data_IF_759986110633
#
_entry.id   IF_759986110633
#
_cell.length_a   1.000
_cell.length_b   1.000
_cell.length_c   1.000
_cell.angle_alpha   90.00
_cell.angle_beta   90.00
_cell.angle_gamma   90.00
#
_symmetry.space_group_name_H-M   'P 1'
#
loop_
_entity.id
_entity.type
_entity.pdbx_description
1 polymer ?
#
# COMPACT_ATOMS: atom_id res chain seq x y z
N UNK A 1 -18.12 -5.32 37.66
CA UNK A 1 -18.21 -6.07 36.47
C UNK A 1 -17.92 -7.29 36.99
N UNK A 2 -17.57 -8.25 37.29
CA UNK A 2 -17.82 -9.96 37.39
C UNK A 2 -19.17 -10.50 38.71
N UNK A 3 -18.78 -9.53 39.41
CA UNK A 3 -20.12 -9.47 40.31
C UNK A 3 -21.45 -9.43 39.74
N UNK A 4 -21.26 -8.34 39.01
CA UNK A 4 -22.38 -7.79 38.43
C UNK A 4 -22.99 -8.65 37.44
N UNK A 5 -21.73 -9.01 36.70
CA UNK A 5 -22.40 -10.27 35.44
C UNK A 5 -23.07 -11.21 35.84
N UNK A 6 -22.58 -11.87 36.86
CA UNK A 6 -23.22 -12.85 37.67
C UNK A 6 -24.39 -12.95 38.09
N UNK A 7 -25.14 -11.68 38.82
CA UNK A 7 -26.26 -11.69 38.87
C UNK A 7 -27.36 -10.92 37.72
N UNK A 8 -26.81 -10.47 36.95
CA UNK A 8 -27.76 -10.09 35.33
C UNK A 8 -27.72 -11.75 34.52
N UNK A 9 -26.86 -12.66 34.65
CA UNK A 9 -26.45 -13.58 34.03
C UNK A 9 -27.70 -15.15 35.00
N UNK A 10 -28.07 -14.74 36.34
CA UNK A 10 -29.34 -15.37 37.01
C UNK A 10 -30.76 -14.76 36.14
N UNK A 11 -30.85 -13.88 35.78
CA UNK A 11 -32.37 -13.41 35.31
C UNK A 11 -31.98 -13.94 33.63
N UNK A 12 -30.49 -13.86 33.25
CA UNK A 12 -30.60 -14.67 31.67
C UNK A 12 -30.98 -16.18 31.92
N UNK A 13 -30.76 -16.51 32.93
CA UNK A 13 -30.85 -18.49 32.99
C UNK A 13 -32.30 -18.81 33.25
N UNK A 14 -33.02 -17.45 34.06
CA UNK A 14 -34.56 -17.95 34.59
C UNK A 14 -34.84 -17.80 33.25
N UNK A 15 -35.10 -16.77 32.44
CA UNK A 15 -36.08 -16.35 30.93
C UNK A 15 -35.21 -17.31 30.12
N UNK A 16 -34.11 -18.52 29.78
CA UNK A 16 -33.71 -19.52 29.33
C UNK A 16 -34.38 -20.74 29.19
N UNK A 17 -35.80 -20.81 30.58
CA UNK A 17 -36.00 -21.60 31.23
C UNK A 17 -37.29 -21.51 31.63
N UNK A 18 -38.18 -20.66 30.77
CA UNK A 18 -39.63 -19.94 31.34
C UNK A 18 -39.64 -19.76 32.98
N UNK A 19 -38.58 -19.73 33.75
CA UNK A 19 -38.85 -19.53 35.00
C UNK A 19 -38.34 -17.74 35.47
N UNK A 20 -38.93 -17.14 34.73
CA UNK A 20 -38.99 -16.02 34.78
C UNK A 20 -39.98 -14.94 34.61
N UNK A 21 -41.13 -15.25 36.06
CA UNK A 21 -42.43 -14.62 36.57
C UNK A 21 -42.23 -13.85 36.85
N UNK A 22 -43.52 -12.78 37.52
CA UNK A 22 -44.11 -11.76 38.18
C UNK A 22 -44.05 -11.81 39.98
N UNK A 23 -43.38 -12.88 39.98
CA UNK A 23 -42.63 -13.35 41.37
C UNK A 23 -41.23 -13.74 41.72
N UNK A 24 -40.67 -13.63 40.72
CA UNK A 24 -39.06 -13.43 40.71
C UNK A 24 -38.74 -12.10 41.23
N UNK A 25 -38.21 -12.22 42.01
CA UNK A 25 -37.36 -10.57 42.93
C UNK A 25 -36.45 -9.90 42.34
N UNK A 26 -36.44 -8.70 41.72
CA UNK A 26 -36.00 -7.87 41.52
C UNK A 26 -34.51 -7.05 41.91
N UNK A 27 -34.67 -7.71 43.29
CA UNK A 27 -33.81 -6.69 43.89
C UNK A 27 -31.94 -7.02 44.04
N UNK A 28 -31.58 -8.16 43.06
CA UNK A 28 -30.32 -7.82 42.43
C UNK A 28 -29.97 -7.50 41.10
N UNK A 29 -30.72 -7.30 40.40
CA UNK A 29 -30.74 -6.17 38.97
C UNK A 29 -30.93 -4.79 39.70
N UNK A 30 -31.52 -4.51 40.83
CA UNK A 30 -31.74 -2.84 41.35
C UNK A 30 -30.09 -2.73 41.85
N UNK A 31 -29.13 -3.74 43.05
CA UNK A 31 -27.73 -3.58 43.16
C UNK A 31 -27.17 -3.60 42.38
N UNK A 32 -27.57 -4.15 41.00
CA UNK A 32 -26.49 -4.09 39.75
C UNK A 32 -26.56 -2.51 38.88
N UNK A 33 -27.77 -2.38 39.34
CA UNK A 33 -27.90 -0.40 38.57
C UNK A 33 -27.92 0.21 39.83
N UNK A 34 -27.84 0.46 40.82
CA UNK A 34 -27.06 1.06 41.49
C UNK A 34 -25.44 1.17 41.59
N UNK A 35 -25.01 0.06 41.38
CA UNK A 35 -23.51 -0.05 41.28
C UNK A 35 -23.16 0.72 39.26
N UNK A 36 -23.59 0.44 38.79
CA UNK A 36 -23.58 0.92 37.71
C UNK A 36 -24.05 2.37 37.45
N UNK A 37 -25.08 3.27 38.27
CA UNK A 37 -24.89 4.46 38.84
C UNK A 37 -24.30 5.17 39.07
N UNK A 38 -23.37 4.64 40.34
CA UNK A 38 -22.32 5.07 41.14
C UNK A 38 -20.84 5.11 39.94
N UNK A 39 -20.71 3.89 39.39
CA UNK A 39 -19.54 3.71 38.51
C UNK A 39 -19.33 5.15 37.33
N UNK A 40 -20.82 5.45 36.53
CA UNK A 40 -20.91 6.40 35.72
C UNK A 40 -20.66 7.62 36.56
N UNK A 41 -21.36 8.29 37.61
CA UNK A 41 -21.32 8.94 38.25
C UNK A 41 -19.71 9.57 38.04
N UNK A 42 -19.04 8.38 38.84
CA UNK A 42 -17.20 8.66 39.44
C UNK A 42 -16.68 9.08 37.56
N UNK A 43 -16.96 7.95 36.75
CA UNK A 43 -16.18 7.61 35.68
C UNK A 43 -16.02 8.28 34.17
N UNK A 44 -17.77 8.31 34.05
CA UNK A 44 -18.48 8.46 33.45
C UNK A 44 -19.34 10.32 33.44
N UNK A 45 -19.17 10.89 33.89
CA UNK A 45 -20.16 12.20 34.39
C UNK A 45 -19.44 12.99 33.24
N UNK A 46 -18.66 13.21 32.96
CA UNK A 46 -17.61 13.99 31.82
C UNK A 46 -18.03 13.53 30.31
N UNK A 47 -18.77 12.68 30.39
CA UNK A 47 -18.92 11.93 28.91
C UNK A 47 -19.75 12.77 27.87
N UNK A 48 -19.55 12.23 26.73
CA UNK A 48 -20.72 12.92 25.55
C UNK A 48 -21.98 11.91 25.43
N UNK A 49 -22.50 12.37 26.27
CA UNK A 49 -24.13 11.16 26.20
C UNK A 49 -25.09 12.12 24.92
N UNK A 50 -25.26 11.27 24.03
CA UNK A 50 -26.38 11.51 23.06
C UNK A 50 -27.63 11.65 23.53
N UNK A 51 -28.26 13.41 23.75
CA UNK A 51 -29.15 14.27 24.03
C UNK A 51 -30.54 13.19 23.78
N UNK A 52 -30.33 12.65 22.51
CA UNK A 52 -31.85 11.93 21.76
C UNK A 52 -32.15 10.86 22.39
N UNK A 53 -31.00 10.28 22.26
CA UNK A 53 -31.31 9.04 23.24
C UNK A 53 -31.54 8.97 24.62
N UNK A 54 -30.55 9.89 25.50
CA UNK A 54 -30.77 10.19 27.01
C UNK A 54 -32.57 10.95 27.41
N UNK A 55 -33.13 11.19 26.85
CA UNK A 55 -34.26 11.94 26.50
C UNK A 55 -35.30 11.14 26.17
N UNK A 56 -35.43 10.23 25.31
CA UNK A 56 -35.86 9.04 24.78
C UNK A 56 -36.02 7.63 25.58
N UNK A 57 -34.86 7.86 26.18
CA UNK A 57 -34.92 6.24 27.20
C UNK A 57 -35.19 7.31 28.65
N UNK A 58 -35.32 8.21 29.27
CA UNK A 58 -35.43 9.06 30.28
C UNK A 58 -37.25 9.57 30.25
N UNK A 59 -38.06 9.40 28.94
CA UNK A 59 -39.10 9.83 28.72
C UNK A 59 -39.85 8.98 29.02
N UNK A 60 -39.76 7.17 28.12
CA UNK A 60 -39.93 5.62 28.56
C UNK A 60 -39.69 5.69 29.57
N UNK A 61 -38.88 5.75 30.76
CA UNK A 61 -38.70 4.95 31.64
C UNK A 61 -39.75 5.92 32.47
N UNK A 62 -40.00 7.08 32.43
CA UNK A 62 -41.08 7.47 33.16
C UNK A 62 -42.31 7.56 32.72
N UNK A 63 -42.88 6.81 31.44
CA UNK A 63 -43.64 6.37 30.86
C UNK A 63 -44.13 5.33 31.47
N UNK A 64 -43.36 4.30 31.69
CA UNK A 64 -43.70 2.62 32.07
C UNK A 64 -43.71 3.14 33.89
N UNK A 65 -43.42 4.03 34.48
CA UNK A 65 -43.06 4.13 36.13
C UNK A 65 -45.02 4.67 36.09
N UNK A 66 -45.37 5.63 35.30
CA UNK A 66 -46.72 6.50 34.79
C UNK A 66 -47.46 5.46 34.90
N UNK A 67 -47.36 4.47 33.79
CA UNK A 67 -48.04 3.51 33.20
C UNK A 67 -48.57 2.50 34.82
N UNK A 68 -47.61 2.23 35.30
CA UNK A 68 -47.72 1.20 36.32
C UNK A 68 -48.21 1.94 37.63
N UNK A 69 -47.91 3.06 37.70
CA UNK A 69 -48.53 3.64 38.89
C UNK A 69 -50.58 4.12 38.69
N UNK A 70 -50.78 4.28 37.47
CA UNK A 70 -52.16 4.06 36.97
C UNK A 70 -52.45 3.05 37.41
N UNK A 71 -52.07 1.90 36.92
CA UNK A 71 -52.46 0.58 36.97
C UNK A 71 -52.69 -0.01 38.43
N UNK A 72 -51.41 0.50 39.03
CA UNK A 72 -51.55 -0.05 40.81
C UNK A 72 -53.12 0.86 41.30
N UNK A 73 -52.90 2.53 40.99
CA UNK A 73 -54.26 2.79 41.72
C UNK A 73 -55.20 2.54 41.44
N UNK A 74 -55.17 2.42 40.31
CA UNK A 74 -56.96 1.95 39.65
C UNK A 74 -56.77 0.67 40.00
N UNK A 75 -56.43 -0.62 40.41
CA UNK A 75 -56.56 -1.55 40.58
C UNK A 75 -57.41 -1.31 41.91
N UNK A 76 -56.37 -0.68 43.00
CA UNK A 76 -56.94 -0.03 44.50
C UNK A 76 -58.17 0.25 44.25
N UNK A 77 -58.55 1.54 43.36
CA UNK A 77 -59.60 2.60 43.55
C UNK A 77 -60.98 0.82 43.06
N UNK A 78 -60.37 -0.01 42.93
CA UNK A 78 -61.81 -0.73 42.56
C UNK A 78 -62.47 -1.72 43.81
N UNK A 79 -61.04 -1.92 44.98
CA UNK A 79 -61.41 -2.37 46.49
C UNK A 79 -62.23 -2.00 46.92
N UNK A 80 -62.39 -0.54 47.20
CA UNK A 80 -63.46 0.19 48.32
C UNK A 80 -64.84 0.57 47.67
N UNK A 81 -65.80 0.03 48.48
CA UNK A 81 -67.18 0.86 47.83
C UNK A 81 -67.49 1.91 48.45
N UNK A 82 -67.43 2.58 49.69
CA UNK A 82 -67.13 3.69 49.96
C UNK A 82 -67.00 4.89 49.08
N UNK A 83 -67.72 5.97 49.89
CA UNK A 83 -67.40 7.16 49.12
C UNK A 83 -67.30 8.02 50.53
N UNK A 84 -65.85 8.40 50.50
CA UNK A 84 -65.08 9.15 51.69
C UNK A 84 -63.81 10.05 51.42
N UNK A 85 -63.18 10.43 52.19
CA UNK A 85 -62.05 11.53 51.96
C UNK A 85 -60.92 10.72 51.56
N UNK A 86 -60.40 9.25 51.88
CA UNK A 86 -59.58 8.27 51.91
C UNK A 86 -59.71 7.99 50.19
N UNK A 87 -61.08 7.79 49.50
CA UNK A 87 -61.13 7.67 48.50
C UNK A 87 -61.07 8.99 47.37
N UNK A 88 -61.32 10.43 48.22
CA UNK A 88 -61.44 11.28 46.97
C UNK A 88 -60.03 11.00 46.76
N UNK A 89 -59.02 11.31 47.87
CA UNK A 89 -57.22 11.29 47.48
C UNK A 89 -57.00 10.21 46.62
N UNK A 90 -57.98 9.44 46.56
CA UNK A 90 -57.19 8.22 45.55
C UNK A 90 -57.55 8.32 44.10
N UNK A 91 -58.63 8.62 44.11
CA UNK A 91 -59.22 9.56 42.75
C UNK A 91 -58.52 10.73 41.84
N UNK A 92 -57.74 11.30 42.93
CA UNK A 92 -57.49 12.54 42.58
C UNK A 92 -55.80 12.24 42.31
N UNK A 93 -55.08 11.23 43.05
CA UNK A 93 -54.43 10.74 42.60
C UNK A 93 -54.05 9.91 41.43
N UNK A 94 -55.12 8.91 41.46
CA UNK A 94 -55.09 8.39 39.84
C UNK A 94 -55.60 9.08 38.87
N UNK A 95 -56.35 10.25 39.55
CA UNK A 95 -56.55 11.10 37.68
C UNK A 95 -55.10 12.06 37.55
N UNK A 96 -54.06 12.38 38.34
CA UNK A 96 -53.12 13.07 38.21
C UNK A 96 -52.08 12.29 37.61
N UNK A 97 -52.20 11.05 37.90
CA UNK A 97 -51.21 9.83 37.24
C UNK A 97 -52.12 10.07 36.00
N UNK A 98 -53.21 9.53 35.59
CA UNK A 98 -53.53 9.90 34.47
C UNK A 98 -52.94 10.90 33.60
N UNK A 99 -53.38 12.12 34.03
CA UNK A 99 -53.00 13.45 33.54
C UNK A 99 -51.31 12.98 33.33
N UNK A 100 -50.06 12.69 34.20
CA UNK A 100 -48.71 12.21 33.85
C UNK A 100 -48.35 11.84 32.57
N UNK A 101 -49.23 10.35 32.79
CA UNK A 101 -49.28 9.30 31.57
C UNK A 101 -49.54 10.20 30.36
N UNK A 102 -50.74 11.02 30.45
CA UNK A 102 -50.91 11.23 29.06
C UNK A 102 -49.72 12.41 28.86
N UNK A 103 -49.24 13.19 29.19
CA UNK A 103 -48.29 14.10 29.48
C UNK A 103 -47.26 13.06 28.57
N UNK A 104 -46.23 12.76 29.27
CA UNK A 104 -45.81 11.43 28.93
C UNK A 104 -45.87 10.66 28.01
N UNK A 105 -46.77 10.48 27.45
CA UNK A 105 -47.30 9.54 26.35
C UNK A 105 -47.26 11.08 25.11
N UNK A 106 -47.44 12.26 25.27
CA UNK A 106 -47.85 13.62 24.22
C UNK A 106 -45.89 13.72 23.97
N UNK A 107 -44.97 14.04 24.98
CA UNK A 107 -43.57 14.04 24.75
C UNK A 107 -42.81 13.41 24.04
N UNK A 108 -43.17 11.82 24.34
CA UNK A 108 -42.71 10.47 23.28
C UNK A 108 -43.13 10.85 21.90
N UNK A 109 -44.05 10.99 21.68
CA UNK A 109 -44.89 11.46 20.32
C UNK A 109 -44.21 12.97 19.57
N UNK A 110 -43.36 14.14 20.44
CA UNK A 110 -43.09 14.72 19.60
C UNK A 110 -41.18 14.13 19.49
N UNK A 111 -40.91 13.32 19.74
CA UNK A 111 -39.34 13.50 19.93
C UNK A 111 -39.01 12.04 18.65
N UNK A 112 -38.89 13.06 17.34
CA UNK A 112 -38.68 13.11 16.16
C UNK A 112 -37.20 12.17 15.95
N UNK A 113 -37.16 10.83 15.25
CA UNK A 113 -36.30 10.11 15.25
C UNK A 113 -35.15 11.04 14.14
N UNK A 114 -34.02 10.70 14.40
CA UNK A 114 -33.16 11.21 13.55
C UNK A 114 -32.50 12.73 13.97
N UNK A 115 -33.82 13.46 14.54
CA UNK A 115 -33.28 14.78 15.39
C UNK A 115 -31.84 14.59 16.35
N UNK A 116 -30.87 15.65 16.19
CA UNK A 116 -29.62 15.77 17.48
C UNK A 116 -30.39 16.29 18.68
N UNK A 117 -30.58 16.12 19.73
CA UNK A 117 -30.88 17.11 20.66
C UNK A 117 -29.94 17.11 21.95
N UNK A 118 -30.36 18.70 22.52
CA UNK A 118 -28.95 19.21 23.48
C UNK A 118 -29.58 19.42 24.87
N UNK A 119 -29.18 17.99 26.14
CA UNK A 119 -29.70 17.74 27.26
C UNK A 119 -28.83 18.56 27.82
N UNK A 120 -29.04 19.86 28.10
CA UNK A 120 -28.08 20.44 29.10
C UNK A 120 -27.70 19.99 30.56
N UNK A 121 -26.82 19.97 30.93
CA UNK A 121 -26.39 19.21 32.33
C UNK A 121 -27.46 19.40 33.53
N UNK A 122 -28.28 20.50 33.85
CA UNK A 122 -29.39 20.83 34.95
C UNK A 122 -30.60 20.31 34.67
N UNK A 123 -31.03 19.93 33.26
CA UNK A 123 -32.46 18.92 32.79
C UNK A 123 -31.87 17.95 32.80
N UNK A 124 -30.12 17.20 32.86
CA UNK A 124 -29.98 15.90 33.06
C UNK A 124 -30.20 15.27 34.41
N UNK A 125 -30.10 16.79 35.35
CA UNK A 125 -30.57 15.80 36.61
C UNK A 125 -31.68 16.18 37.35
N UNK A 126 -32.55 16.63 36.52
CA UNK A 126 -34.47 17.12 36.81
C UNK A 126 -34.62 15.71 36.18
N UNK A 127 -34.68 15.70 35.18
CA UNK A 127 -34.93 14.36 34.35
C UNK A 127 -34.52 13.18 35.04
N UNK A 128 -33.20 13.53 35.91
CA UNK A 128 -33.33 11.80 37.15
C UNK A 128 -33.69 11.94 38.05
N UNK A 129 -33.87 13.10 39.07
CA UNK A 129 -34.61 13.15 40.18
C UNK A 129 -36.45 12.67 40.03
N UNK A 130 -36.53 13.60 38.93
CA UNK A 130 -38.31 12.98 38.37
C UNK A 130 -38.39 11.62 38.43
N UNK A 131 -37.23 11.32 37.97
CA UNK A 131 -36.69 9.69 37.10
C UNK A 131 -36.79 8.34 38.39
N UNK A 132 -36.13 9.31 39.59
CA UNK A 132 -36.23 8.61 41.03
C UNK A 132 -37.34 9.03 41.85
N UNK A 133 -38.15 10.13 41.67
CA UNK A 133 -39.21 10.30 42.00
C UNK A 133 -40.57 9.48 41.77
N UNK A 134 -40.90 9.92 40.56
CA UNK A 134 -41.66 8.66 39.73
C UNK A 134 -41.73 7.23 40.09
N UNK A 135 -40.08 6.62 39.73
CA UNK A 135 -39.60 5.42 40.30
C UNK A 135 -40.38 4.82 41.70
N UNK A 136 -40.10 5.45 42.62
CA UNK A 136 -40.55 5.61 44.35
C UNK A 136 -41.96 5.64 44.14
N UNK A 137 -42.86 6.58 43.83
CA UNK A 137 -43.90 6.47 43.50
C UNK A 137 -44.91 5.48 43.31
N UNK A 138 -44.19 5.33 41.88
CA UNK A 138 -44.56 3.61 41.42
C UNK A 138 -44.25 2.29 42.39
N UNK A 139 -42.85 2.37 43.23
CA UNK A 139 -43.19 1.62 44.21
C UNK A 139 -44.42 1.88 45.41
N UNK A 140 -44.45 2.52 45.92
CA UNK A 140 -45.70 3.18 46.82
C UNK A 140 -46.92 2.74 46.13
N UNK A 141 -47.43 2.69 45.18
CA UNK A 141 -48.49 2.80 44.50
C UNK A 141 -48.66 0.97 44.20
N UNK A 142 -47.68 0.22 43.90
CA UNK A 142 -47.29 -1.26 43.80
C UNK A 142 -47.81 -1.61 45.49
N UNK A 143 -46.80 -1.36 46.13
CA UNK A 143 -46.54 -1.24 47.75
C UNK A 143 -48.56 -1.79 48.36
N UNK A 144 -48.65 -0.61 48.32
CA UNK A 144 -50.83 0.22 48.41
C UNK A 144 -50.96 -0.78 47.92
N UNK A 145 -50.95 -1.44 46.47
CA UNK A 145 -51.92 -2.42 45.82
C UNK A 145 -52.10 -3.66 46.58
N UNK A 146 -50.53 -4.40 46.41
CA UNK A 146 -50.16 -5.41 47.31
C UNK A 146 -50.97 -5.79 48.47
N UNK A 147 -50.80 -5.05 49.17
CA UNK A 147 -51.42 -4.72 50.65
C UNK A 147 -53.03 -4.82 50.84
N UNK A 148 -53.62 -3.80 49.91
CA UNK A 148 -55.22 -3.45 49.81
C UNK A 148 -55.71 -4.93 49.27
N UNK A 149 -54.77 -6.14 47.93
CA UNK A 149 -55.17 -6.81 47.82
C UNK A 149 -55.92 -8.11 48.95
N UNK A 150 -54.33 -8.00 49.67
CA UNK A 150 -54.38 -9.14 50.80
C UNK A 150 -55.19 -8.89 51.86
N UNK A 151 -55.51 -7.14 52.41
CA UNK A 151 -56.55 -6.94 52.92
C UNK A 151 -57.80 -7.27 52.87
N UNK A 152 -58.04 -7.04 51.25
CA UNK A 152 -59.76 -7.25 50.57
C UNK A 152 -59.46 -8.82 50.43
N UNK A 153 -58.33 -9.55 50.53
CA UNK A 153 -59.11 -10.98 50.37
C UNK A 153 -59.25 -11.90 51.91
N UNK A 154 -58.08 -10.97 53.43
CA UNK A 154 -59.09 -10.83 54.38
C UNK A 154 -60.51 -11.22 55.13
N UNK A 155 -60.60 -9.78 54.56
CA UNK A 155 -61.28 -8.72 55.31
C UNK A 155 -62.73 -8.16 54.23
N UNK A 156 -62.95 -8.60 53.36
CA UNK A 156 -63.75 -7.65 52.29
C UNK A 156 -64.99 -7.26 52.79
N UNK A 157 -65.80 -5.87 53.17
CA UNK A 157 -65.00 -4.95 52.09
C UNK A 157 -63.87 -4.07 52.78
N UNK A 158 -62.81 -3.63 51.98
CA UNK A 158 -61.90 -2.62 52.48
C UNK A 158 -62.16 -1.44 53.03
N UNK A 159 -61.97 -1.25 54.41
CA UNK A 159 -62.17 0.37 54.99
C UNK A 159 -61.84 1.53 54.76
N UNK A 160 -62.11 2.60 54.73
CA UNK A 160 -61.44 3.89 54.14
C UNK A 160 -60.27 3.89 55.18
N UNK A 161 -60.50 3.89 56.57
CA UNK A 161 -59.35 3.77 57.47
C UNK A 161 -58.54 3.06 57.17
N UNK A 162 -58.48 1.43 56.88
CA UNK A 162 -57.78 0.42 56.45
C UNK A 162 -56.68 0.98 55.49
N UNK A 163 -57.28 1.35 54.47
CA UNK A 163 -56.56 2.20 53.24
C UNK A 163 -55.88 2.98 53.52
N UNK A 164 -56.23 4.15 54.71
CA UNK A 164 -55.43 4.88 55.37
C UNK A 164 -54.04 4.60 56.02
N UNK A 165 -54.19 3.43 56.38
CA UNK A 165 -53.05 2.85 57.81
C UNK A 165 -51.93 2.46 56.42
N UNK A 166 -52.48 1.40 55.29
CA UNK A 166 -51.99 0.84 54.34
C UNK A 166 -51.44 2.01 53.24
N UNK A 167 -51.56 3.14 53.15
CA UNK A 167 -50.91 3.68 52.61
C UNK A 167 -49.62 4.89 53.05
N UNK A 168 -49.79 4.50 54.64
CA UNK A 168 -48.56 5.42 55.23
C UNK A 168 -47.75 4.14 55.18
N UNK A 169 -48.32 3.22 55.43
CA UNK A 169 -47.06 2.00 55.85
C UNK A 169 -46.42 1.78 54.28
N UNK A 170 -47.19 1.70 53.01
CA UNK A 170 -46.71 1.75 51.66
C UNK A 170 -45.32 3.09 51.67
N UNK A 171 -45.64 4.33 52.17
CA UNK A 171 -44.82 5.34 52.14
C UNK A 171 -43.57 5.24 52.83
N UNK A 172 -43.60 4.66 54.35
CA UNK A 172 -42.63 4.63 55.02
C UNK A 172 -41.51 3.24 54.55
N UNK A 173 -42.49 2.19 53.94
CA UNK A 173 -41.47 1.08 53.13
C UNK A 173 -40.36 1.99 52.48
N UNK A 174 -40.90 2.91 51.59
CA UNK A 174 -40.41 3.24 50.08
C UNK A 174 -39.61 4.50 50.22
N UNK A 175 -39.87 5.46 51.30
CA UNK A 175 -39.29 6.61 51.50
C UNK A 175 -38.66 6.55 52.77
N UNK A 176 -38.96 5.91 54.18
CA UNK A 176 -38.36 5.69 55.30
C UNK A 176 -38.21 6.98 55.61
N UNK A 177 -36.83 7.11 55.84
CA UNK A 177 -36.18 9.00 56.89
C UNK A 177 -36.36 9.79 55.61
N UNK A 178 -37.17 9.50 54.56
CA UNK A 178 -37.57 10.80 53.68
C UNK A 178 -38.75 10.91 53.86
N UNK A 179 -40.01 10.04 54.53
CA UNK A 179 -41.34 10.06 54.47
C UNK A 179 -41.72 11.31 55.08
N UNK A 180 -42.95 11.54 54.49
CA UNK A 180 -43.83 12.42 54.87
C UNK A 180 -45.44 12.08 54.62
N UNK A 181 -45.72 10.94 54.43
CA UNK A 181 -46.93 10.15 54.27
C UNK A 181 -47.17 10.11 52.55
N UNK A 182 -48.70 10.32 52.53
CA UNK A 182 -49.05 9.86 51.17
C UNK A 182 -49.01 10.39 50.51
N UNK A 183 -49.27 12.33 50.64
CA UNK A 183 -48.53 13.54 49.71
C UNK A 183 -47.55 13.06 49.01
N UNK A 184 -46.07 12.31 49.89
CA UNK A 184 -44.93 12.45 48.50
C UNK A 184 -45.40 11.67 47.10
N UNK A 185 -46.57 10.55 47.16
CA UNK A 185 -46.77 10.00 46.26
C UNK A 185 -47.24 11.10 44.72
N UNK A 186 -48.27 11.76 45.55
CA UNK A 186 -48.95 12.85 44.82
C UNK A 186 -47.78 13.70 44.63
N UNK A 187 -46.73 14.61 45.18
CA UNK A 187 -45.78 15.36 44.37
C UNK A 187 -44.87 14.73 43.56
N UNK A 188 -44.23 13.23 43.58
CA UNK A 188 -43.78 13.33 42.63
C UNK A 188 -44.68 12.68 41.41
N UNK A 189 -45.58 12.22 41.35
CA UNK A 189 -46.33 12.38 40.12
C UNK A 189 -46.73 13.70 39.41
N UNK A 190 -46.95 14.98 40.36
CA UNK A 190 -47.31 16.13 40.07
C UNK A 190 -45.83 17.00 39.41
N UNK A 191 -45.06 16.37 39.62
CA UNK A 191 -43.06 16.91 39.35
C UNK A 191 -43.16 16.31 37.81
N UNK A 192 -43.87 14.51 37.86
CA UNK A 192 -43.21 14.55 36.35
C UNK A 192 -44.74 14.61 35.29
N UNK A 193 -45.85 15.47 35.93
CA UNK A 193 -46.31 16.15 34.97
C UNK A 193 -45.76 17.23 34.32
N UNK A 194 -45.43 18.22 35.50
CA UNK A 194 -44.67 19.17 35.25
C UNK A 194 -43.59 19.01 34.47
N UNK A 195 -42.75 18.21 34.94
CA UNK A 195 -41.51 17.65 33.67
C UNK A 195 -41.83 17.74 31.92
N UNK A 196 -42.91 16.85 32.37
CA UNK A 196 -43.61 16.26 30.80
C UNK A 196 -44.12 17.30 29.95
N UNK A 197 -45.15 18.21 30.71
CA UNK A 197 -45.46 19.17 30.18
C UNK A 197 -44.29 20.26 29.38
N UNK A 198 -43.40 20.40 30.64
CA UNK A 198 -42.49 21.67 30.10
C UNK A 198 -41.12 20.65 28.75
N UNK A 199 -41.27 19.30 28.74
CA UNK A 199 -40.51 18.68 27.96
C UNK A 199 -41.70 18.69 26.45
N UNK A 200 -42.77 18.76 26.62
CA UNK A 200 -44.01 18.84 24.94
C UNK A 200 -43.41 20.19 24.81
N UNK A 201 -43.51 21.06 25.54
CA UNK A 201 -43.35 22.79 24.93
C UNK A 201 -41.84 22.57 24.34
N UNK A 202 -41.09 22.09 24.87
CA UNK A 202 -39.45 22.36 24.49
C UNK A 202 -39.28 21.58 23.06
N UNK A 203 -39.62 20.61 23.11
CA UNK A 203 -39.90 19.38 21.69
C UNK A 203 -40.80 19.91 20.53
N UNK A 204 -41.98 21.08 20.93
CA UNK A 204 -42.82 21.47 20.19
C UNK A 204 -41.74 22.85 19.42
N UNK A 205 -41.11 23.53 20.37
CA UNK A 205 -40.57 24.85 19.50
C UNK A 205 -39.24 24.86 19.05
N UNK A 206 -38.86 23.23 19.20
CA UNK A 206 -37.13 22.86 18.55
C UNK A 206 -35.73 23.62 19.31
N UNK A 207 -36.88 24.09 20.74
CA UNK A 207 -35.45 24.91 21.37
C UNK A 207 -34.20 23.50 22.16
N UNK A 208 -34.53 22.52 21.74
CA UNK A 208 -33.59 21.45 21.68
C UNK A 208 -32.57 20.91 20.71
N UNK A 209 -33.32 21.06 19.56
CA UNK A 209 -32.40 20.83 18.58
C UNK A 209 -31.24 21.59 18.23
N UNK A 210 -30.44 20.73 18.27
CA UNK A 210 -29.07 21.03 17.70
C UNK A 210 -28.33 21.00 16.34
N UNK A 211 -27.79 21.76 15.39
CA UNK A 211 -27.40 20.69 13.90
C UNK A 211 -25.83 19.68 14.16
N UNK A 212 -26.44 18.67 13.44
CA UNK A 212 -26.00 17.22 13.77
C UNK A 212 -24.46 17.76 13.44
N UNK A 213 -23.27 17.92 14.41
CA UNK A 213 -22.05 17.82 14.17
C UNK A 213 -21.36 16.12 13.82
N UNK A 214 -20.24 16.03 13.22
CA UNK A 214 -20.03 15.29 12.11
C UNK A 214 -19.16 14.40 13.67
N UNK A 215 -19.40 13.25 13.74
CA UNK A 215 -19.09 12.63 14.99
C UNK A 215 -17.39 12.05 14.86
N UNK A 216 -17.05 11.87 15.79
CA UNK A 216 -15.08 11.71 15.30
C UNK A 216 -15.38 10.66 14.85
N UNK A 217 -14.61 10.44 13.77
CA UNK A 217 -14.64 8.62 13.35
C UNK A 217 -14.24 7.62 14.10
N UNK A 218 -15.16 6.68 14.39
CA UNK A 218 -15.03 5.59 15.37
C UNK A 218 -13.58 5.00 15.40
N UNK A 219 -13.24 4.76 16.77
CA UNK A 219 -11.39 4.74 16.51
C UNK A 219 -10.86 3.29 15.63
N UNK A 220 -11.58 2.32 15.48
CA UNK A 220 -11.69 1.50 14.72
C UNK A 220 -11.98 1.74 13.23
N UNK A 221 -12.72 2.66 12.77
CA UNK A 221 -12.33 2.86 11.21
C UNK A 221 -10.92 3.57 11.19
N UNK A 222 -10.83 4.57 11.97
CA UNK A 222 -9.44 4.51 12.12
C UNK A 222 -8.34 4.10 11.89
N UNK A 223 -7.84 3.11 12.86
CA UNK A 223 -7.17 1.71 12.67
C UNK A 223 -7.29 1.28 11.39
N UNK A 224 -8.51 0.82 10.88
CA UNK A 224 -8.81 0.29 9.73
C UNK A 224 -8.03 1.03 8.14
N UNK A 225 -8.59 2.13 8.58
CA UNK A 225 -7.79 3.26 7.44
C UNK A 225 -6.29 2.88 7.34
N UNK A 226 -5.30 3.33 8.88
CA UNK A 226 -3.99 3.22 9.13
C UNK A 226 -3.60 1.70 8.60
N UNK A 227 -4.57 0.51 9.09
CA UNK A 227 -3.68 -0.36 8.40
C UNK A 227 -3.55 -0.59 6.50
N UNK A 228 -4.65 -0.43 6.65
CA UNK A 228 -5.08 -0.13 4.74
C UNK A 228 -3.70 0.47 3.98
N UNK A 229 -3.94 1.45 4.62
CA UNK A 229 -2.12 2.26 4.09
C UNK A 229 -1.08 1.55 4.11
N UNK A 230 -0.47 1.36 5.41
CA UNK A 230 0.57 0.74 5.93
C UNK A 230 0.31 -0.30 5.16
N UNK A 231 -0.55 -1.42 4.65
CA UNK A 231 -0.82 -2.33 3.45
C UNK A 231 0.05 -1.97 2.22
N UNK A 232 -0.21 -0.68 1.65
CA UNK A 232 -0.17 -0.27 0.30
C UNK A 232 1.38 -0.22 0.24
N UNK A 233 1.61 0.59 1.72
CA UNK A 233 3.21 0.92 1.85
C UNK A 233 4.25 -0.22 1.64
N UNK A 234 3.32 -1.54 1.94
CA UNK A 234 4.59 -2.45 2.19
C UNK A 234 4.55 -3.18 0.78
N UNK A 235 3.38 -2.92 -0.15
CA UNK A 235 3.56 -3.71 -1.19
C UNK A 235 4.14 -2.53 -2.34
N UNK A 236 4.26 -0.89 -2.23
CA UNK A 236 5.05 -0.31 -2.57
C UNK A 236 6.34 -0.23 -2.11
N UNK A 237 7.00 -0.59 -1.32
CA UNK A 237 8.29 -1.30 -0.75
C UNK A 237 8.80 -2.31 -1.19
N UNK A 238 7.84 -3.49 -1.43
CA UNK A 238 8.27 -4.30 -2.11
C UNK A 238 8.56 -4.47 -3.66
N UNK A 239 7.57 -3.68 -4.30
CA UNK A 239 7.83 -3.64 -5.87
C UNK A 239 9.60 -2.81 -5.83
N UNK A 240 9.42 -1.68 -5.21
CA UNK A 240 10.72 -1.00 -5.23
C UNK A 240 12.08 -2.32 -4.71
N UNK A 241 12.11 -3.18 -3.77
CA UNK A 241 13.06 -4.10 -3.95
C UNK A 241 13.10 -4.99 -4.41
N UNK A 242 12.28 -5.58 -5.25
CA UNK A 242 12.34 -5.97 -6.70
C UNK A 242 13.17 -5.59 -7.97
N UNK A 243 12.67 -4.56 -8.00
CA UNK A 243 13.29 -3.92 -8.67
C UNK A 243 14.81 -3.62 -8.28
N UNK A 244 15.53 -3.70 -7.37
CA UNK A 244 16.42 -3.30 -6.51
C UNK A 244 17.55 -4.59 -6.99
N UNK A 245 16.71 -6.06 -6.31
CA UNK A 245 17.15 -7.22 -6.93
C UNK A 245 17.42 -7.43 -8.29
N UNK A 246 16.46 -7.08 -9.18
CA UNK A 246 16.34 -7.42 -10.91
C UNK A 246 17.81 -6.17 -11.28
N UNK A 247 17.94 -4.73 -10.62
CA UNK A 247 19.24 -3.76 -10.93
C UNK A 247 20.05 -4.92 -10.65
N UNK A 248 20.64 -5.55 -9.41
CA UNK A 248 21.50 -5.98 -8.86
C UNK A 248 21.67 -7.06 -9.70
N UNK A 249 21.38 -8.41 -9.82
CA UNK A 249 21.28 -9.48 -11.07
C UNK A 249 21.85 -8.88 -12.48
N UNK A 250 21.13 -7.99 -12.50
CA UNK A 250 21.61 -7.12 -14.07
C UNK A 250 23.19 -6.76 -14.04
N UNK A 251 23.99 -6.28 -13.20
CA UNK A 251 24.82 -5.60 -12.45
C UNK A 251 26.03 -6.57 -12.08
N UNK A 252 25.54 -7.43 -11.71
CA UNK A 252 26.23 -9.12 -11.36
C UNK A 252 26.72 -9.27 -12.81
N UNK A 253 25.90 -10.04 -13.56
CA UNK A 253 25.78 -10.24 -15.02
C UNK A 253 26.93 -9.52 -15.69
N UNK A 254 27.05 -8.18 -16.00
CA UNK A 254 27.63 -7.26 -16.55
C UNK A 254 29.21 -7.35 -16.21
N UNK A 255 29.70 -7.19 -14.54
CA UNK A 255 30.52 -7.35 -13.94
C UNK A 255 31.52 -8.39 -14.50
N UNK A 256 30.53 -9.90 -14.52
CA UNK A 256 31.28 -11.28 -15.00
C UNK A 256 31.77 -11.04 -16.29
N UNK A 257 30.69 -10.74 -17.39
CA UNK A 257 30.85 -10.36 -19.03
C UNK A 257 32.18 -9.16 -19.16
N UNK A 258 32.35 -8.52 -17.97
CA UNK A 258 33.73 -7.31 -18.11
C UNK A 258 35.04 -7.95 -17.43
N UNK A 259 34.77 -8.80 -16.15
CA UNK A 259 35.73 -9.92 -15.77
C UNK A 259 36.22 -10.99 -16.97
N UNK A 260 35.67 -11.43 -17.55
CA UNK A 260 35.96 -12.47 -18.35
C UNK A 260 36.76 -11.56 -19.78
N UNK A 261 36.08 -10.48 -20.61
CA UNK A 261 36.70 -9.61 -21.10
C UNK A 261 38.40 -9.17 -21.00
N UNK A 262 38.16 -8.87 -20.10
CA UNK A 262 39.51 -8.48 -19.01
C UNK A 262 40.61 -9.02 -18.81
N UNK A 263 40.03 -10.36 -18.42
CA UNK A 263 41.00 -11.64 -18.65
C UNK A 263 41.60 -12.40 -20.33
N UNK A 264 41.00 -11.91 -21.12
CA UNK A 264 41.16 -12.12 -22.27
C UNK A 264 42.13 -11.04 -22.89
N UNK A 265 41.86 -9.89 -22.43
CA UNK A 265 42.25 -8.70 -23.46
C UNK A 265 44.30 -8.84 -22.35
N UNK A 266 43.79 -9.22 -21.00
CA UNK A 266 45.49 -9.37 -20.42
C UNK A 266 46.48 -10.78 -21.13
N UNK A 267 45.79 -11.58 -21.17
CA UNK A 267 46.60 -12.90 -21.62
C UNK A 267 46.68 -12.29 -23.22
N UNK A 268 45.98 -11.28 -24.08
CA UNK A 268 46.17 -10.80 -25.46
C UNK A 268 47.16 -9.79 -25.14
N UNK A 269 47.57 -8.94 -24.22
CA UNK A 269 48.54 -8.25 -23.40
C UNK A 269 50.34 -9.16 -23.75
N UNK A 270 50.18 -9.69 -22.71
CA UNK A 270 50.77 -11.15 -22.58
C UNK A 270 51.66 -11.41 -23.38
N UNK A 271 50.59 -11.77 -24.68
CA UNK A 271 51.06 -12.46 -26.10
C UNK A 271 52.02 -11.39 -26.89
N UNK A 272 51.40 -10.12 -26.51
CA UNK A 272 51.99 -9.34 -27.48
C UNK A 272 53.49 -8.80 -26.66
N UNK A 273 53.44 -8.51 -25.30
CA UNK A 273 55.16 -8.39 -24.73
C UNK A 273 55.94 -9.21 -25.13
N UNK A 274 55.47 -10.49 -24.83
CA UNK A 274 56.88 -11.37 -25.44
C UNK A 274 56.89 -11.82 -26.92
N UNK A 275 56.21 -11.51 -27.40
CA UNK A 275 56.21 -10.99 -29.33
C UNK A 275 57.29 -10.02 -29.55
N UNK A 276 57.30 -8.88 -28.33
CA UNK A 276 58.13 -7.42 -28.86
C UNK A 276 59.46 -7.76 -28.01
N UNK A 277 59.45 -8.67 -26.92
CA UNK A 277 60.77 -9.12 -26.66
C UNK A 277 61.61 -10.27 -27.21
N UNK A 278 60.75 -11.02 -28.12
CA UNK A 278 61.47 -11.87 -28.78
C UNK A 278 62.10 -10.86 -29.94
N UNK A 279 61.53 -10.42 -31.05
CA UNK A 279 61.99 -9.42 -31.44
C UNK A 279 62.37 -8.11 -31.19
N UNK A 280 62.27 -7.91 -29.79
CA UNK A 280 64.02 -7.25 -30.00
C UNK A 280 65.40 -7.73 -29.70
N UNK A 281 65.15 -8.58 -28.95
CA UNK A 281 65.77 -9.69 -28.92
C UNK A 281 66.85 -10.20 -30.43
N UNK A 282 65.93 -10.41 -31.29
CA UNK A 282 66.35 -11.00 -32.42
C UNK A 282 66.57 -9.78 -33.45
N UNK A 283 66.59 -8.30 -32.92
CA UNK A 283 66.81 -7.23 -33.78
C UNK A 283 68.73 -6.96 -33.34
N UNK A 284 68.69 -6.88 -31.71
CA UNK A 284 69.53 -6.77 -30.97
C UNK A 284 70.79 -7.95 -31.54
N UNK A 285 70.58 -9.13 -31.93
CA UNK A 285 71.42 -10.52 -32.13
C UNK A 285 71.81 -10.18 -33.73
N UNK A 286 71.20 -9.25 -34.49
CA UNK A 286 71.31 -8.83 -35.99
C UNK A 286 72.15 -7.63 -36.19
N UNK A 287 72.18 -6.41 -34.89
CA UNK A 287 73.02 -5.71 -34.87
C UNK A 287 74.27 -6.29 -34.67
N UNK A 288 74.45 -6.75 -33.54
CA UNK A 288 75.20 -7.75 -32.98
C UNK A 288 76.33 -8.25 -34.43
N UNK A 289 75.90 -9.15 -35.35
CA UNK A 289 76.24 -9.85 -35.98
C UNK A 289 75.96 -8.71 -37.66
N UNK A 290 75.65 -7.40 -37.33
CA UNK A 290 76.09 -6.43 -38.26
C UNK A 290 77.35 -5.66 -38.06
N UNK A 291 77.62 -5.62 -36.63
CA UNK A 291 78.64 -4.72 -35.67
C UNK A 291 80.10 -5.44 -36.09
N UNK A 292 79.59 -6.83 -36.14
CA UNK A 292 81.05 -7.70 -36.21
C UNK A 292 81.63 -7.76 -37.89
N UNK A 293 80.56 -7.70 -38.52
CA UNK A 293 80.79 -7.74 -40.14
C UNK A 293 81.27 -6.48 -40.80
N UNK A 294 81.02 -5.08 -39.90
CA UNK A 294 81.23 -3.60 -40.36
C UNK A 294 82.92 -3.86 -39.64
N UNK A 295 82.93 -4.79 -38.85
CA UNK A 295 84.49 -4.23 -37.94
C UNK A 295 85.69 -5.17 -38.78
N UNK A 296 84.95 -6.35 -39.36
CA UNK A 296 86.05 -7.13 -40.30
C UNK A 296 86.07 -6.31 -41.64
N UNK A 297 84.90 -6.12 -41.92
CA UNK A 297 85.30 -5.30 -43.34
C UNK A 297 86.20 -4.01 -43.11
N UNK A 298 86.14 -3.55 -41.81
CA UNK A 298 87.47 -1.97 -41.85
C UNK A 298 88.12 -2.41 -41.04
N UNK A 299 88.83 -3.91 -41.32
CA UNK A 299 89.51 -4.78 -40.90
C UNK A 299 90.52 -4.79 -42.09
N UNK A 300 89.76 -5.48 -42.95
CA UNK A 300 90.02 -5.37 -44.34
C UNK A 300 90.33 -4.62 -45.46
N UNK A 301 89.64 -3.35 -45.05
CA UNK A 301 89.65 -2.42 -45.48
C UNK A 301 91.03 -1.55 -45.56
N UNK A 302 91.75 -1.75 -44.35
CA UNK A 302 92.88 -1.11 -43.49
C UNK A 302 94.00 -1.93 -44.00
N UNK A 303 93.96 -3.28 -44.34
CA UNK A 303 94.66 -4.18 -44.75
C UNK A 303 94.98 -3.44 -46.20
N UNK A 304 94.12 -3.77 -46.83
CA UNK A 304 93.97 -3.12 -48.42
C UNK A 304 94.65 -1.57 -48.34
N UNK A 305 94.31 -0.65 -48.02
CA UNK A 305 95.15 0.45 -47.63
C UNK A 305 96.25 0.41 -47.26
N UNK A 306 97.07 -0.08 -46.51
CA UNK A 306 98.45 -0.84 -46.14
C UNK A 306 99.04 -1.35 -47.29
N UNK A 307 98.72 -2.54 -48.04
CA UNK A 307 98.82 -3.01 -49.27
C UNK A 307 99.08 -2.34 -50.93
N UNK A 308 98.12 -1.41 -50.76
CA UNK A 308 97.93 -0.28 -51.54
C UNK A 308 99.38 0.81 -50.94
N UNK A 309 99.54 1.26 -49.57
CA UNK A 309 100.66 1.88 -49.43
C UNK A 309 102.01 1.58 -49.61
N UNK A 310 102.20 0.19 -49.67
CA UNK A 310 103.17 -0.85 -49.64
C UNK A 310 103.39 -0.94 -51.17
N UNK A 311 102.61 -0.74 -52.39
CA UNK A 311 102.66 -0.98 -53.39
C UNK A 311 103.27 0.33 -53.95
N UNK A 312 102.92 1.55 -53.52
CA UNK A 312 102.48 2.88 -54.00
C UNK A 312 104.39 3.60 -53.37
N UNK A 313 104.59 2.97 -52.53
CA UNK A 313 106.19 3.03 -51.69
C UNK A 313 107.15 2.38 -52.77
N UNK A 314 106.85 0.90 -53.42
CA UNK A 314 107.64 -0.01 -54.24
C UNK A 314 107.61 0.86 -55.24
N UNK A 315 106.23 1.41 -55.86
CA UNK A 315 106.56 2.27 -57.54
C UNK A 315 107.07 3.70 -57.28
N UNK A 316 106.79 4.27 -56.36
CA UNK A 316 107.82 5.56 -55.78
C UNK A 316 109.32 5.02 -56.05
N UNK A 317 109.75 3.83 -55.09
CA UNK A 317 111.28 3.72 -55.12
C UNK A 317 111.55 3.16 -56.53
N UNK A 318 110.83 2.57 -57.93
CA UNK A 318 111.00 2.30 -59.38
C UNK A 318 110.96 3.61 -59.70
N UNK A 319 110.24 4.10 -59.48
CA UNK A 319 110.49 5.99 -60.02
C UNK A 319 111.78 6.71 -59.72
N UNK A 320 112.05 6.78 -58.44
CA UNK A 320 113.42 7.17 -58.14
C UNK A 320 114.18 6.45 -59.13
N UNK A 321 114.37 5.28 -58.92
CA UNK A 321 115.76 4.63 -59.64
C UNK A 321 115.21 4.76 -60.94
N UNK A 322 114.23 4.92 -61.88
CA UNK A 322 114.23 5.48 -62.92
C UNK A 322 114.50 6.82 -63.44
N UNK A 323 114.41 7.91 -62.38
CA UNK A 323 114.59 9.08 -62.65
C UNK A 323 116.31 9.10 -62.40
N UNK A 324 117.00 8.32 -61.46
CA UNK A 324 118.51 8.23 -61.24
C UNK A 324 118.81 7.86 -62.85
N UNK A 325 118.32 6.34 -63.27
CA UNK A 325 118.90 5.52 -64.12
C UNK A 325 118.56 6.59 -65.07
N UNK A 326 117.74 7.56 -65.84
CA UNK A 326 117.03 8.42 -66.65
C UNK A 326 118.35 9.96 -66.25
N UNK A 327 118.68 10.46 -65.22
CA UNK A 327 119.62 11.18 -64.97
C UNK A 327 121.33 10.69 -65.38
N UNK A 328 121.70 9.36 -65.20
CA UNK A 328 122.87 8.84 -65.75
C UNK A 328 122.84 8.39 -67.13
N UNK A 329 121.66 7.90 -68.13
CA UNK A 329 121.21 7.66 -68.95
C UNK A 329 121.28 9.22 -69.65
N UNK A 330 120.95 10.44 -69.05
CA UNK A 330 120.96 11.96 -70.01
C UNK A 330 122.27 12.15 -70.10
N UNK A 331 123.43 11.80 -68.68
CA UNK A 331 124.75 12.33 -69.08
C UNK A 331 125.60 11.35 -70.15
N UNK A 332 125.24 10.12 -69.88
CA UNK A 332 125.45 8.87 -70.77
C UNK A 332 124.84 9.29 -72.44
N UNK A 333 123.63 9.46 -72.33
CA UNK A 333 123.31 10.54 -73.67
C UNK A 333 123.55 11.71 -74.22
N UNK A 334 124.24 12.76 -73.61
CA UNK A 334 125.30 14.06 -73.90
C UNK A 334 126.28 13.12 -74.25
N UNK A 335 126.60 11.90 -73.68
CA UNK A 335 128.12 11.93 -74.15
C UNK A 335 127.91 10.51 -75.37
N UNK A 336 126.40 10.35 -75.86
CA UNK A 336 126.62 9.30 -76.77
C UNK A 336 125.00 10.02 -77.56
N UNK A 337 125.50 11.57 -77.99
CA UNK A 337 124.74 12.16 -78.44
C UNK A 337 124.51 11.84 -80.00
N UNK A 338 124.71 10.58 -80.02
CA UNK A 338 125.29 9.90 -81.81
C UNK A 338 124.74 8.18 -81.98
N UNK A 339 123.44 8.04 -83.09
CA UNK A 339 122.72 6.95 -83.56
C UNK A 339 121.89 6.81 -82.32
N UNK A 340 120.68 7.44 -82.59
CA UNK A 340 119.14 7.49 -83.14
C UNK A 340 118.85 5.71 -83.63
N UNK A 341 117.34 6.10 -82.96
CA UNK A 341 115.76 5.95 -83.07
C UNK A 341 115.22 4.04 -84.08
N UNK A 342 114.18 3.91 -83.05
CA UNK A 342 112.72 3.54 -83.42
C UNK A 342 112.38 2.18 -83.62
N UNK A 343 111.31 1.95 -83.07
CA UNK A 343 109.51 1.24 -83.64
C UNK A 343 108.56 0.56 -82.04
N UNK A 344 107.76 0.93 -81.83
CA UNK A 344 106.60 0.55 -82.85
C UNK A 344 105.85 -0.88 -83.20
N UNK A 345 104.61 -1.11 -83.45
CA UNK A 345 103.49 -0.61 -82.60
C UNK A 345 101.92 -1.88 -82.85
N UNK A 346 100.81 -1.30 -82.52
CA UNK A 346 99.24 -2.34 -83.00
C UNK A 346 99.36 -3.26 -82.20
N UNK A 347 97.81 -3.71 -81.95
CA UNK A 347 96.51 -3.44 -82.08
C UNK A 347 95.62 -4.69 -81.36
N UNK A 348 94.29 -4.85 -81.14
CA UNK A 348 92.97 -4.73 -80.76
C UNK A 348 91.81 -5.58 -80.82
N UNK A 349 90.48 -5.09 -80.26
CA UNK A 349 89.68 -3.75 -80.20
C UNK A 349 88.06 -4.95 -80.18
N UNK A 350 87.26 -4.23 -79.37
CA UNK A 350 85.74 -4.21 -79.41
C UNK A 350 85.00 -5.53 -78.01
N UNK A 351 83.60 -4.87 -77.81
CA UNK A 351 82.65 -3.97 -77.89
C UNK A 351 81.34 -4.59 -77.45
N UNK A 352 80.54 -3.59 -77.27
CA UNK A 352 78.76 -3.50 -76.96
C UNK A 352 78.74 -4.08 -75.47
N UNK A 353 77.41 -3.71 -74.96
CA UNK A 353 76.21 -3.07 -75.20
C UNK A 353 74.92 -3.36 -74.37
N UNK A 354 74.45 -1.87 -74.24
CA UNK A 354 73.54 -1.94 -73.10
C UNK A 354 71.94 -1.66 -74.33
N UNK A 355 70.65 -1.27 -73.47
CA UNK A 355 69.91 -0.96 -72.31
C UNK A 355 68.61 -1.00 -71.56
N UNK A 356 68.30 -0.85 -71.13
CA UNK A 356 66.98 -0.14 -69.68
C UNK A 356 65.68 -0.88 -69.78
N UNK A 357 65.11 0.12 -68.55
CA UNK A 357 63.83 0.17 -68.16
C UNK A 357 62.93 0.99 -68.58
N UNK A 358 61.36 0.79 -68.13
CA UNK A 358 60.41 0.55 -67.06
C UNK A 358 59.14 -0.52 -67.73
N UNK A 359 58.26 -0.19 -67.14
CA UNK A 359 57.09 0.43 -66.54
C UNK A 359 55.96 -0.14 -65.79
N UNK A 360 55.01 -0.11 -64.66
CA UNK A 360 53.84 -0.46 -64.13
C UNK A 360 53.00 0.63 -64.04
N UNK A 361 52.06 1.19 -63.98
CA UNK A 361 51.08 1.90 -64.09
C UNK A 361 49.46 1.49 -64.15
N UNK A 362 49.12 1.24 -65.73
CA UNK A 362 47.95 1.25 -66.31
C UNK A 362 47.38 -0.30 -66.13
N UNK A 363 47.60 -1.23 -65.05
CA UNK A 363 46.98 -2.22 -64.93
C UNK A 363 45.94 -1.93 -63.73
N UNK A 364 46.30 -0.95 -62.97
CA UNK A 364 45.26 -0.74 -61.74
C UNK A 364 44.30 -0.23 -62.00
N UNK A 365 43.79 0.50 -63.49
CA UNK A 365 42.74 1.20 -64.03
C UNK A 365 41.83 0.04 -64.55
N UNK A 366 42.42 -0.94 -65.29
CA UNK A 366 41.79 -2.15 -65.85
C UNK A 366 40.59 -3.12 -65.12
N UNK A 367 41.47 -2.89 -63.51
CA UNK A 367 40.79 -3.98 -62.76
C UNK A 367 39.34 -3.01 -61.99
N UNK A 368 39.57 -1.75 -61.68
CA UNK A 368 38.00 -1.10 -61.48
C UNK A 368 36.94 -1.53 -61.99
N UNK A 369 37.22 -1.23 -62.85
CA UNK A 369 36.28 -0.85 -64.35
C UNK A 369 35.43 -2.61 -64.11
N UNK A 370 36.48 -3.73 -64.27
CA UNK A 370 35.82 -5.03 -64.80
C UNK A 370 35.19 -5.40 -63.65
N UNK A 371 35.03 -5.12 -62.27
CA UNK A 371 34.64 -5.36 -61.11
C UNK A 371 33.08 -4.86 -61.10
N UNK A 372 32.94 -3.34 -61.34
CA UNK A 372 31.98 -2.93 -61.21
C UNK A 372 30.74 -2.93 -62.30
N UNK A 373 31.16 -3.48 -63.24
CA UNK A 373 30.36 -4.09 -64.52
C UNK A 373 29.60 -5.76 -63.77
N UNK A 374 30.17 -6.35 -63.26
CA UNK A 374 29.99 -7.71 -62.86
C UNK A 374 28.65 -7.78 -61.56
N UNK A 375 29.20 -6.48 -60.78
CA UNK A 375 27.89 -6.45 -59.91
C UNK A 375 26.94 -6.24 -60.51
N UNK A 376 26.79 -5.16 -61.27
CA UNK A 376 25.24 -4.94 -62.20
C UNK A 376 25.00 -5.83 -62.95
N UNK A 377 25.63 -6.68 -63.27
CA UNK A 377 25.00 -7.58 -64.12
C UNK A 377 24.33 -8.51 -63.46
N UNK A 378 25.20 -9.37 -61.81
CA UNK A 378 24.36 -10.22 -61.09
C UNK A 378 23.45 -9.15 -60.69
N UNK A 379 23.04 -8.29 -60.70
CA UNK A 379 21.79 -7.63 -59.99
C UNK A 379 20.50 -7.85 -61.03
N UNK A 380 20.69 -7.21 -62.37
CA UNK A 380 19.85 -7.41 -63.20
C UNK A 380 19.31 -9.14 -63.32
N UNK A 381 20.17 -9.71 -62.79
CA UNK A 381 20.24 -11.49 -62.89
C UNK A 381 19.09 -11.85 -62.04
N UNK A 382 19.15 -11.46 -60.85
CA UNK A 382 17.94 -11.51 -59.46
C UNK A 382 16.38 -10.50 -59.73
N UNK A 383 16.42 -9.53 -60.40
CA UNK A 383 15.45 -8.61 -60.75
C UNK A 383 14.78 -9.48 -61.99
N UNK A 384 15.22 -10.15 -63.11
CA UNK A 384 14.64 -11.13 -64.33
C UNK A 384 14.11 -12.48 -63.45
N UNK A 385 14.58 -12.36 -62.16
CA UNK A 385 13.53 -13.54 -61.75
C UNK A 385 12.42 -13.99 -60.82
N UNK A 386 12.41 -12.62 -60.29
CA UNK A 386 11.47 -11.82 -59.60
C UNK A 386 9.99 -10.59 -60.13
N UNK A 387 10.64 -9.98 -61.50
CA UNK A 387 9.95 -9.32 -61.43
C UNK A 387 8.75 -9.76 -62.58
N UNK A 388 8.56 -11.64 -62.30
CA UNK A 388 7.98 -11.44 -64.05
C UNK A 388 6.70 -12.60 -63.35
N UNK A 389 6.34 -13.18 -62.14
CA UNK A 389 5.74 -14.06 -61.12
C UNK A 389 4.63 -13.70 -60.31
N UNK A 390 5.03 -12.49 -59.98
CA UNK A 390 4.13 -11.90 -58.42
C UNK A 390 3.41 -10.65 -58.28
N UNK A 391 2.14 -10.39 -58.41
CA UNK A 391 1.44 -9.70 -58.57
C UNK A 391 1.27 -8.87 -57.15
N UNK A 392 1.65 -7.33 -57.19
CA UNK A 392 1.42 -6.44 -55.87
C UNK A 392 0.36 -6.68 -55.12
N UNK A 393 -0.02 -6.86 -53.91
CA UNK A 393 -1.17 -7.47 -53.37
C UNK A 393 -1.81 -5.93 -52.60
N UNK A 394 -2.18 -5.02 -53.54
CA UNK A 394 -2.91 -3.95 -52.87
C UNK A 394 -4.08 -4.16 -51.71
N UNK A 395 -4.05 -3.63 -50.77
CA UNK A 395 -4.92 -4.21 -49.88
C UNK A 395 -6.39 -2.94 -49.98
N UNK A 396 -7.54 -4.06 -50.35
CA UNK A 396 -8.80 -3.55 -50.57
C UNK A 396 -9.07 -2.75 -49.18
N UNK A 397 -8.86 -1.49 -49.86
CA UNK A 397 -9.85 -0.78 -48.30
C UNK A 397 -11.28 -0.83 -47.60
N UNK A 398 -11.72 -1.71 -47.68
CA UNK A 398 -13.07 -2.28 -47.11
C UNK A 398 -12.99 -2.70 -45.62
N UNK A 399 -14.10 -3.04 -44.84
CA UNK A 399 -13.47 -3.73 -43.46
C UNK A 399 -13.09 -3.76 -42.49
N UNK A 400 -12.43 -2.89 -42.29
CA UNK A 400 -12.24 -2.58 -40.77
C UNK A 400 -13.00 -2.15 -39.76
N UNK A 401 -14.48 -1.11 -40.37
CA UNK A 401 -15.37 -0.64 -39.27
C UNK A 401 -16.52 -2.35 -39.28
N UNK A 402 -16.05 -3.00 -40.78
CA UNK A 402 -17.48 -4.27 -40.65
C UNK A 402 -16.82 -5.45 -39.31
N UNK A 403 -15.42 -5.60 -39.87
CA UNK A 403 -14.74 -6.30 -38.92
C UNK A 403 -14.86 -5.77 -37.58
N UNK A 404 -14.75 -4.57 -37.06
CA UNK A 404 -14.62 -3.98 -35.78
C UNK A 404 -16.13 -4.29 -35.41
N UNK A 405 -17.32 -4.15 -36.01
CA UNK A 405 -18.75 -4.57 -35.88
C UNK A 405 -18.69 -5.88 -35.11
N UNK A 406 -18.54 -6.71 -36.09
CA UNK A 406 -18.49 -8.42 -35.69
C UNK A 406 -18.19 -9.06 -35.01
N UNK A 407 -16.79 -7.88 -34.26
CA UNK A 407 -16.07 -8.81 -32.97
C UNK A 407 -16.98 -8.15 -32.05
N UNK A 408 -16.80 -7.15 -31.57
CA UNK A 408 -18.09 -6.64 -30.85
C UNK A 408 -19.44 -7.06 -30.19
N UNK A 409 -19.81 -7.79 -31.33
CA UNK A 409 -20.98 -8.30 -31.45
C UNK A 409 -21.10 -9.68 -30.94
N UNK A 410 -19.70 -10.26 -32.01
CA UNK A 410 -19.47 -11.66 -30.80
C UNK A 410 -19.01 -11.47 -29.04
N UNK A 411 -18.57 -10.82 -29.48
CA UNK A 411 -18.12 -10.40 -27.62
C UNK A 411 -19.36 -10.31 -26.46
N UNK A 412 -19.94 -9.49 -26.99
CA UNK A 412 -21.62 -8.96 -26.60
C UNK A 412 -22.04 -10.79 -26.44
N UNK A 413 -22.03 -11.51 -27.81
CA UNK A 413 -22.71 -12.67 -27.34
C UNK A 413 -22.35 -14.04 -26.44
N UNK A 414 -20.90 -14.00 -26.28
CA UNK A 414 -20.41 -14.67 -25.25
C UNK A 414 -20.53 -13.91 -23.75
N UNK A 415 -20.42 -12.84 -23.85
CA UNK A 415 -20.93 -12.27 -22.50
C UNK A 415 -22.13 -12.35 -21.91
N UNK A 416 -22.98 -12.46 -22.64
CA UNK A 416 -24.40 -12.73 -22.50
C UNK A 416 -24.38 -14.19 -22.63
N UNK A 417 -24.00 -15.09 -23.11
CA UNK A 417 -23.95 -16.76 -23.01
C UNK A 417 -23.48 -16.76 -21.47
N UNK A 418 -22.17 -16.32 -21.02
CA UNK A 418 -21.66 -15.86 -19.83
C UNK A 418 -22.33 -15.52 -18.33
N UNK A 419 -23.19 -14.35 -18.69
CA UNK A 419 -23.81 -14.47 -17.67
C UNK A 419 -25.19 -15.29 -17.57
N UNK A 420 -25.82 -15.70 -18.58
CA UNK A 420 -27.06 -16.67 -18.84
C UNK A 420 -26.42 -18.22 -17.75
N UNK A 421 -25.61 -18.58 -18.15
CA UNK A 421 -25.12 -20.25 -17.73
C UNK A 421 -24.35 -19.74 -16.22
N UNK A 422 -24.32 -18.60 -15.78
CA UNK A 422 -23.71 -17.94 -14.56
C UNK A 422 -24.34 -17.37 -13.88
N UNK A 423 -25.97 -17.13 -13.65
CA UNK A 423 -27.02 -17.10 -12.94
C UNK A 423 -27.77 -18.32 -12.22
N UNK A 424 -27.17 -17.05 -11.17
CA UNK A 424 -27.49 -18.71 -9.79
C UNK A 424 -28.90 -17.99 -8.83
N UNK A 425 -29.45 -18.56 -8.03
CA UNK A 425 -30.26 -17.75 -6.81
C UNK A 425 -29.45 -17.42 -6.12
N UNK A 426 -30.12 -16.33 -5.43
CA UNK A 426 -29.11 -15.49 -4.47
C UNK A 426 -29.39 -16.04 -3.42
N UNK A 427 -27.93 -16.52 -2.93
CA UNK A 427 -27.77 -17.36 -1.59
C UNK A 427 -27.41 -16.51 -0.50
N UNK A 428 -28.57 -16.10 0.06
CA UNK A 428 -29.10 -15.63 1.37
C UNK A 428 -27.99 -15.87 2.87
N UNK A 429 -27.62 -16.87 2.92
CA UNK A 429 -26.68 -17.37 3.61
C UNK A 429 -25.27 -17.01 3.92
N UNK A 430 -24.67 -16.40 2.88
CA UNK A 430 -23.59 -15.75 2.56
C UNK A 430 -23.54 -14.22 2.71
N UNK A 431 -22.10 -13.52 2.99
CA UNK A 431 -22.50 -12.07 2.89
C UNK A 431 -21.94 -11.67 1.36
N UNK A 432 -22.02 -10.15 0.85
CA UNK A 432 -21.81 -9.80 -0.59
C UNK A 432 -20.37 -10.30 -1.17
N UNK A 433 -19.61 -10.73 -0.32
CA UNK A 433 -18.59 -11.58 -0.82
C UNK A 433 -18.15 -12.98 -0.82
N UNK A 434 -19.69 -13.94 -0.81
CA UNK A 434 -19.88 -14.90 -0.87
C UNK A 434 -19.36 -15.69 0.15
N UNK A 435 -18.78 -15.29 1.59
CA UNK A 435 -18.46 -15.69 3.14
C UNK A 435 -19.38 -16.20 3.45
N UNK A 436 -19.76 -17.47 3.72
CA UNK A 436 -20.84 -18.06 4.81
C UNK A 436 -20.51 -17.35 6.27
N UNK A 437 -22.44 -17.01 6.78
CA UNK A 437 -22.03 -16.23 7.87
C UNK A 437 -21.40 -17.06 9.12
N UNK A 438 -21.84 -18.29 9.46
CA UNK A 438 -21.17 -19.21 10.26
C UNK A 438 -19.70 -19.18 10.01
N UNK A 439 -18.96 -19.03 8.93
CA UNK A 439 -17.24 -19.12 8.76
C UNK A 439 -16.54 -17.99 9.37
N UNK A 440 -17.39 -16.53 9.44
CA UNK A 440 -17.39 -15.29 9.80
C UNK A 440 -17.24 -15.07 10.94
N UNK A 441 -18.05 -16.19 11.79
CA UNK A 441 -18.00 -15.84 13.60
C UNK A 441 -17.83 -16.98 14.15
N UNK A 442 -16.86 -18.24 13.45
CA UNK A 442 -16.47 -19.19 14.14
C UNK A 442 -14.44 -18.43 13.77
N UNK A 443 -14.06 -17.66 12.44
CA UNK A 443 -12.90 -16.60 12.64
C UNK A 443 -13.21 -15.67 13.34
N UNK A 444 -13.91 -14.69 13.96
CA UNK A 444 -14.58 -14.05 14.70
C UNK A 444 -13.74 -14.28 16.25
N UNK A 445 -14.35 -15.38 16.36
CA UNK A 445 -14.37 -16.44 17.74
C UNK A 445 -12.39 -16.76 18.14
N UNK A 446 -12.16 -17.17 17.07
CA UNK A 446 -11.09 -18.07 16.62
C UNK A 446 -9.73 -16.66 16.39
N UNK A 447 -10.24 -15.71 15.87
CA UNK A 447 -8.95 -14.35 16.29
C UNK A 447 -9.37 -13.45 17.27
N UNK A 448 -10.19 -14.09 18.51
CA UNK A 448 -10.20 -13.67 19.67
C UNK A 448 -9.72 -14.27 20.74
N UNK A 449 -9.15 -15.34 20.55
CA UNK A 449 -8.19 -16.45 21.37
C UNK A 449 -6.66 -16.38 21.14
N UNK A 450 -6.42 -15.15 20.48
CA UNK A 450 -4.56 -14.88 20.65
C UNK A 450 -4.82 -12.98 21.08
#
# INVERSE_FOLDING_TARGET
MVAQEKLVDLYLQLLRRDELDEHVPLENLEKVLTYFHSLYAVHLSNECVDGTNLLRDSLQSLSVAADATVCSLGAVSVLLPDTGDTMAWLNESLTLAKEAQQALRRARRHLLPNVCLEVRPERREELREVGRGLGRAAKVALALHRSAVVQATQSPPLSADKLKELSHEATDRVYGKEDDGPERLREAIAQSLQLALRMVTLLQSGELEKPKEPMPEPPISVCAQTARQQARDIDALRAKLESREADIAALRKALKMKSEEYSEMHVRKDMAEKKLELSARDNDDRVEKLQRQLDETKILLRRKEKEFEETLDHLQGDIDALEKERGELKDKLKLVSKKTLYKGLSEAAGGGSTPSWPHLQDLRIALSHTQHERARLMLRRSEALTSGALRPLSPTSSSRVICEGLRRLLRAQDDILQLCVNARVVDLAKDSRGRTLVGQRVKALEAARV
#
